data_IF_997776428736
#
_entry.id   IF_997776428736
#
_cell.length_a   1.000
_cell.length_b   1.000
_cell.length_c   1.000
_cell.angle_alpha   90.00
_cell.angle_beta   90.00
_cell.angle_gamma   90.00
#
_symmetry.space_group_name_H-M   'P 1'
#
loop_
_entity.id
_entity.type
_entity.pdbx_description
1 polymer ?
#
# COMPACT_ATOMS: atom_id res chain seq x y z
N UNK A 1 3.74 4.49 7.48
CA UNK A 1 3.32 2.77 7.68
C UNK A 1 1.94 2.84 8.47
N UNK A 2 1.96 3.73 9.58
CA UNK A 2 0.94 3.34 10.77
C UNK A 2 -0.16 3.12 9.68
N UNK A 3 -0.75 3.75 8.62
CA UNK A 3 -2.05 3.40 8.52
C UNK A 3 -2.58 2.08 7.58
N UNK A 4 -1.75 1.45 7.12
CA UNK A 4 -1.68 0.38 6.60
C UNK A 4 -1.70 -0.74 7.67
N UNK A 5 -0.86 -0.26 8.77
CA UNK A 5 -0.20 -1.48 9.70
C UNK A 5 -1.57 -1.82 10.89
N UNK A 6 -2.27 -0.23 10.85
CA UNK A 6 -3.77 -0.05 11.42
C UNK A 6 -4.82 -1.26 11.11
N UNK A 7 -4.69 -0.77 9.48
CA UNK A 7 -5.85 -1.72 8.90
C UNK A 7 -5.81 -2.96 8.56
N UNK A 8 -4.57 -3.55 9.30
CA UNK A 8 -4.62 -5.14 9.45
C UNK A 8 -3.44 -5.51 8.36
N UNK A 9 -3.42 -4.76 7.90
CA UNK A 9 -2.07 -4.99 6.62
C UNK A 9 -0.48 -5.54 7.35
N UNK A 10 -0.21 -5.12 8.67
CA UNK A 10 0.61 -5.01 9.03
C UNK A 10 1.58 -6.12 8.33
N UNK A 11 1.32 -7.33 8.80
CA UNK A 11 1.97 -8.27 8.41
C UNK A 11 2.48 -8.56 6.91
N UNK A 12 1.58 -7.87 6.02
CA UNK A 12 1.90 -8.13 4.58
C UNK A 12 2.79 -7.09 4.25
N UNK A 13 2.90 -5.62 4.91
CA UNK A 13 3.68 -4.85 4.81
C UNK A 13 5.21 -5.17 5.22
N UNK A 14 5.28 -5.67 6.40
CA UNK A 14 6.58 -6.43 7.00
C UNK A 14 6.77 -7.60 5.84
N UNK A 15 6.37 -7.63 5.10
CA UNK A 15 6.23 -8.80 4.08
C UNK A 15 7.32 -8.31 2.96
N UNK A 16 6.68 -6.82 2.79
CA UNK A 16 7.41 -5.91 1.59
C UNK A 16 8.20 -4.87 2.04
N UNK A 17 9.07 -4.65 3.28
CA UNK A 17 9.89 -4.54 4.22
C UNK A 17 10.68 -5.33 4.17
N UNK A 18 11.24 -6.42 4.14
CA UNK A 18 11.51 -7.72 4.51
C UNK A 18 12.26 -7.87 2.96
N UNK A 19 13.45 -8.64 2.65
CA UNK A 19 14.32 -9.28 1.74
C UNK A 19 13.36 -10.34 1.53
N UNK A 20 12.55 -11.12 1.37
CA UNK A 20 11.73 -11.89 0.85
C UNK A 20 10.63 -11.28 0.02
N UNK A 21 9.77 -12.53 -0.67
CA UNK A 21 9.00 -12.29 -1.55
C UNK A 21 7.89 -11.19 -0.99
N UNK A 22 7.16 -10.10 -2.03
CA UNK A 22 6.45 -9.45 -2.35
C UNK A 22 5.04 -10.22 -1.97
N UNK A 23 4.36 -10.38 -0.48
CA UNK A 23 3.17 -11.09 -0.47
C UNK A 23 2.13 -10.22 -1.47
N UNK A 24 1.35 -10.68 -2.37
CA UNK A 24 0.38 -9.85 -3.30
C UNK A 24 -1.11 -9.46 -2.28
N UNK A 25 -1.45 -8.32 -3.00
CA UNK A 25 -2.56 -7.30 -2.06
C UNK A 25 -3.62 -7.29 -2.81
N UNK A 26 -4.94 -7.33 -2.30
CA UNK A 26 -5.84 -7.25 -3.61
C UNK A 26 -6.77 -6.22 -3.28
N UNK A 27 -7.14 -5.21 -4.50
CA UNK A 27 -8.30 -4.23 -4.36
C UNK A 27 -9.03 -3.70 -2.83
N UNK A 28 -9.09 -5.38 -3.25
CA UNK A 28 -10.84 -5.35 -2.05
C UNK A 28 -9.93 -5.04 -0.40
N UNK A 29 -8.92 -5.81 -0.45
CA UNK A 29 -8.08 -5.51 0.82
C UNK A 29 -7.71 -4.51 1.24
N UNK A 30 -7.56 -3.56 0.07
CA UNK A 30 -6.96 -2.25 0.13
C UNK A 30 -8.35 -1.02 0.23
N UNK A 31 -9.14 -1.64 0.03
CA UNK A 31 -10.62 -0.81 -0.38
C UNK A 31 -11.25 -1.21 1.51
N UNK A 32 -10.54 -2.30 2.09
CA UNK A 32 -11.11 -2.62 3.52
C UNK A 32 -10.04 -1.90 4.39
N UNK A 33 -9.24 -1.64 3.87
CA UNK A 33 -8.24 -1.21 4.84
C UNK A 33 -7.44 0.05 4.92
N UNK A 34 -7.98 1.04 3.69
CA UNK A 34 -8.03 2.55 3.59
C UNK A 34 -9.35 3.05 3.62
N UNK A 35 -9.67 3.91 4.33
CA UNK A 35 -10.87 4.45 4.31
C UNK A 35 -11.08 5.06 3.19
N UNK A 36 -12.44 5.11 2.54
CA UNK A 36 -12.81 5.64 1.21
C UNK A 36 -12.45 7.13 0.72
N UNK A 37 -12.34 7.99 1.51
CA UNK A 37 -11.82 9.35 1.53
C UNK A 37 -10.70 9.07 1.18
N UNK A 38 -9.46 8.52 1.89
CA UNK A 38 -8.16 8.57 0.80
C UNK A 38 -8.38 7.79 -0.06
N UNK A 39 -8.58 6.82 -0.25
CA UNK A 39 -8.95 6.38 -2.02
C UNK A 39 -9.15 7.35 -2.96
N UNK A 40 -10.19 8.25 -2.33
CA UNK A 40 -10.93 9.58 -3.39
C UNK A 40 -9.75 10.51 -3.19
N UNK A 41 -9.24 11.23 -2.38
CA UNK A 41 -7.97 12.12 -2.32
C UNK A 41 -6.99 11.40 -2.99
N UNK A 42 -6.62 9.92 -2.91
CA UNK A 42 -5.74 9.50 -4.31
C UNK A 42 -6.05 9.56 -5.54
N UNK A 43 -7.43 9.37 -5.95
CA UNK A 43 -8.08 8.98 -7.06
C UNK A 43 -7.64 10.77 -7.51
N UNK A 44 -7.95 11.99 -6.32
CA UNK A 44 -7.80 13.02 -7.30
C UNK A 44 -6.34 13.39 -7.47
N UNK A 45 -5.40 13.04 -6.93
CA UNK A 45 -4.07 13.08 -6.72
C UNK A 45 -3.76 12.57 -8.46
N UNK A 46 -3.98 11.33 -8.50
CA UNK A 46 -3.59 10.35 -9.85
C UNK A 46 -4.35 10.84 -10.94
N UNK A 47 -5.34 11.70 -10.35
CA UNK A 47 -6.37 12.13 -11.98
C UNK A 47 -7.01 10.90 -12.52
N UNK A 48 -7.22 9.74 -11.57
CA UNK A 48 -7.39 8.63 -11.99
C UNK A 48 -9.05 8.29 -11.20
N UNK A 49 -9.79 7.34 -11.52
CA UNK A 49 -11.31 7.04 -11.06
C UNK A 49 -11.08 6.07 -9.94
N UNK A 50 -11.90 6.56 -8.62
CA UNK A 50 -11.58 6.05 -7.43
C UNK A 50 -11.55 4.17 -7.72
N UNK A 51 -12.36 3.72 -8.09
CA UNK A 51 -12.36 2.38 -8.17
C UNK A 51 -11.33 1.78 -8.82
N UNK A 52 -10.37 2.63 -9.75
CA UNK A 52 -9.03 2.28 -9.88
C UNK A 52 -8.02 2.06 -9.26
N UNK A 53 -8.29 3.46 -8.29
CA UNK A 53 -7.29 3.31 -6.95
C UNK A 53 -6.75 2.13 -6.75
N UNK A 54 -7.54 1.14 -5.89
CA UNK A 54 -7.48 0.34 -5.49
C UNK A 54 -6.77 -1.05 -6.33
N UNK A 55 -7.15 -0.91 -7.46
CA UNK A 55 -6.70 -1.97 -8.39
C UNK A 55 -4.53 -1.56 -8.69
N UNK A 56 -4.60 -0.06 -8.76
CA UNK A 56 -3.31 0.34 -9.09
C UNK A 56 -2.69 0.00 -7.89
N UNK A 57 -2.85 0.49 -6.86
CA UNK A 57 -2.15 0.09 -5.51
C UNK A 57 -2.08 -1.06 -5.07
N UNK A 58 -3.14 -1.97 -5.36
CA UNK A 58 -3.13 -3.62 -5.52
C UNK A 58 -1.10 -4.24 -6.47
N UNK A 59 -1.47 -3.22 -7.44
CA UNK A 59 -0.41 -3.72 -8.45
C UNK A 59 1.40 -2.99 -7.91
N UNK A 60 1.17 -1.67 -7.91
CA UNK A 60 2.22 -1.32 -7.59
C UNK A 60 2.84 -1.26 -5.95
N UNK A 61 2.21 -0.98 -5.23
CA UNK A 61 2.14 -0.58 -3.62
C UNK A 61 3.46 -1.43 -3.18
N UNK A 62 3.32 -3.31 -2.99
CA UNK A 62 4.40 -3.76 -2.76
C UNK A 62 5.22 -3.59 -3.91
N UNK A 63 5.65 -3.19 -4.87
CA UNK A 63 6.88 -3.11 -5.65
C UNK A 63 7.27 -1.63 -4.80
N UNK A 64 6.99 -0.84 -4.83
CA UNK A 64 6.91 0.31 -3.95
C UNK A 64 7.06 0.88 -2.65
N UNK A 65 6.60 0.33 -2.09
CA UNK A 65 7.43 0.09 -0.81
C UNK A 65 8.81 -0.54 -0.21
N UNK A 66 9.30 -2.11 -1.32
CA UNK A 66 10.26 -2.88 -1.19
C UNK A 66 11.46 -1.77 -2.18
N UNK A 67 10.67 -1.09 -3.03
CA UNK A 67 11.73 0.11 -3.58
C UNK A 67 12.27 1.10 -2.38
N UNK A 68 11.43 1.73 -1.92
CA UNK A 68 11.37 2.84 -0.71
C UNK A 68 12.18 2.35 0.82
N UNK A 69 12.15 1.40 0.89
CA UNK A 69 13.31 0.36 1.94
C UNK A 69 14.27 -0.25 1.58
N UNK A 70 15.28 0.29 0.73
CA UNK A 70 16.10 -0.09 0.37
C UNK A 70 17.30 -0.17 1.50
N UNK A 71 16.97 -0.27 2.33
CA UNK A 71 17.67 -1.36 3.68
C UNK A 71 16.76 -2.23 4.81
N UNK A 72 15.83 -1.77 4.33
CA UNK A 72 14.55 -3.07 5.23
C UNK A 72 14.64 -2.17 6.34
N UNK A 73 14.26 -0.87 6.35
CA UNK A 73 13.72 0.61 6.94
C UNK A 73 13.49 2.09 6.48
N UNK A 74 12.25 2.09 6.26
CA UNK A 74 11.71 3.23 6.20
C UNK A 74 12.57 3.79 7.18
N UNK A 75 13.50 4.91 6.67
CA UNK A 75 13.99 6.00 7.36
C UNK A 75 12.92 6.81 7.92
N UNK A 76 11.92 6.73 8.90
CA UNK A 76 11.41 7.73 9.34
C UNK A 76 11.76 8.30 10.52
N UNK A 77 12.49 9.35 10.12
CA UNK A 77 13.20 10.52 10.88
C UNK A 77 11.83 11.06 11.50
#
# INVERSE_FOLDING_TARGET
MTKLNEAGLGSRVNSWLGRGENQPITPDEIRSALSNEYLVSLAQKLGVPTDQVANILAQHLPAAVDQASPDGTIRTS
#
